data_IF_876391823085
#
_entry.id   IF_876391823085
#
_cell.length_a   1.000
_cell.length_b   1.000
_cell.length_c   1.000
_cell.angle_alpha   90.00
_cell.angle_beta   90.00
_cell.angle_gamma   90.00
#
_symmetry.space_group_name_H-M   'P 1'
#
loop_
_entity.id
_entity.type
_entity.pdbx_description
1 polymer ?
#
# COMPACT_ATOMS: atom_id res chain seq x y z
N UNK A 1 2.20 -32.20 -28.89
CA UNK A 1 2.99 -30.66 -29.25
C UNK A 1 3.99 -30.24 -28.30
N UNK A 2 5.58 -30.03 -28.72
CA UNK A 2 6.72 -30.07 -27.69
C UNK A 2 6.49 -28.42 -27.07
N UNK A 3 7.37 -28.20 -26.39
CA UNK A 3 7.78 -26.77 -25.49
C UNK A 3 7.22 -25.59 -26.66
N UNK A 4 7.83 -25.60 -27.71
CA UNK A 4 8.35 -24.37 -28.53
C UNK A 4 7.63 -24.14 -29.10
N UNK A 5 6.44 -25.05 -29.96
CA UNK A 5 5.46 -25.11 -30.66
C UNK A 5 4.17 -24.45 -29.29
N UNK A 6 4.29 -25.15 -28.39
CA UNK A 6 3.27 -24.27 -27.00
C UNK A 6 3.75 -23.12 -26.84
N UNK A 7 4.97 -22.62 -26.69
CA UNK A 7 5.45 -21.25 -26.83
C UNK A 7 4.53 -20.06 -27.55
N UNK A 8 4.77 -20.95 -28.90
CA UNK A 8 4.18 -19.81 -30.31
C UNK A 8 2.80 -19.71 -30.31
N UNK A 9 1.96 -20.96 -29.77
CA UNK A 9 0.72 -20.61 -30.02
C UNK A 9 0.25 -19.85 -28.64
N UNK A 10 0.56 -20.07 -27.24
CA UNK A 10 0.12 -19.39 -26.43
C UNK A 10 0.88 -18.16 -26.48
N UNK A 11 2.22 -17.47 -26.65
CA UNK A 11 2.87 -16.59 -26.65
C UNK A 11 3.60 -16.49 -25.75
N UNK A 12 3.75 -17.51 -24.71
CA UNK A 12 4.39 -17.67 -23.49
C UNK A 12 5.40 -18.20 -23.69
N UNK A 13 6.57 -17.78 -23.03
CA UNK A 13 8.11 -17.62 -22.87
C UNK A 13 8.17 -19.51 -22.81
N UNK A 14 9.35 -19.90 -23.20
CA UNK A 14 9.63 -21.60 -22.87
C UNK A 14 9.78 -21.64 -20.83
N UNK A 15 10.80 -20.39 -20.69
CA UNK A 15 11.19 -20.45 -19.60
C UNK A 15 9.70 -20.58 -18.52
N UNK A 16 8.82 -19.68 -18.73
CA UNK A 16 7.65 -19.76 -18.42
C UNK A 16 6.55 -20.93 -18.08
N UNK A 17 6.75 -21.46 -19.43
CA UNK A 17 5.69 -22.88 -19.56
C UNK A 17 7.13 -23.65 -18.56
N UNK A 18 8.21 -23.88 -18.68
CA UNK A 18 8.88 -24.94 -17.85
C UNK A 18 8.58 -24.24 -16.41
N UNK A 19 8.26 -23.60 -16.10
CA UNK A 19 7.44 -23.11 -14.49
C UNK A 19 6.10 -23.76 -14.29
N UNK A 20 5.33 -23.27 -15.34
CA UNK A 20 3.91 -24.09 -15.05
C UNK A 20 4.07 -25.34 -14.64
N UNK A 21 4.62 -25.84 -15.60
CA UNK A 21 5.24 -27.85 -15.47
C UNK A 21 5.72 -27.98 -14.42
N UNK A 22 6.67 -27.64 -13.62
CA UNK A 22 7.31 -27.24 -12.57
C UNK A 22 6.03 -27.08 -11.22
N UNK A 23 5.26 -25.74 -11.39
CA UNK A 23 3.97 -25.72 -10.66
C UNK A 23 2.98 -26.84 -10.68
N UNK A 24 3.14 -27.74 -11.47
CA UNK A 24 1.84 -28.50 -11.64
C UNK A 24 0.66 -27.89 -12.37
N UNK A 25 0.83 -26.81 -13.80
CA UNK A 25 -0.61 -26.05 -13.92
C UNK A 25 0.04 -26.60 -15.36
N UNK A 26 0.41 -27.17 -15.41
CA UNK A 26 0.72 -28.13 -17.17
C UNK A 26 0.81 -29.37 -17.07
N UNK A 27 0.71 -30.39 -17.34
CA UNK A 27 1.26 -31.40 -17.95
C UNK A 27 2.01 -31.92 -18.93
N UNK A 28 3.30 -32.63 -18.80
CA UNK A 28 3.71 -32.91 -20.23
C UNK A 28 3.44 -34.78 -19.76
N UNK A 29 3.80 -34.70 -20.77
CA UNK A 29 3.51 -36.66 -21.06
C UNK A 29 4.97 -37.16 -22.07
N UNK A 30 5.69 -37.96 -20.97
CA UNK A 30 7.30 -38.60 -22.07
C UNK A 30 6.84 -39.51 -23.22
N UNK A 31 7.19 -38.92 -24.07
CA UNK A 31 7.10 -40.13 -25.15
C UNK A 31 7.94 -41.08 -25.20
N UNK A 32 7.83 -42.52 -26.02
CA UNK A 32 8.96 -43.58 -26.11
C UNK A 32 10.02 -42.91 -26.09
N UNK A 33 9.84 -41.85 -27.19
CA UNK A 33 11.39 -41.25 -27.85
C UNK A 33 12.25 -40.72 -26.50
N UNK A 34 11.70 -40.49 -25.95
CA UNK A 34 12.38 -39.48 -24.30
C UNK A 34 11.99 -37.94 -24.54
N UNK A 35 11.48 -37.60 -25.73
CA UNK A 35 10.70 -36.36 -25.69
C UNK A 35 9.91 -35.97 -24.60
N UNK A 36 9.14 -34.65 -24.45
CA UNK A 36 7.89 -33.85 -23.69
C UNK A 36 7.19 -34.13 -24.63
N UNK A 37 5.60 -33.99 -24.36
CA UNK A 37 4.99 -33.48 -25.33
C UNK A 37 3.22 -32.99 -24.17
N UNK A 38 3.09 -32.00 -24.90
CA UNK A 38 2.30 -31.53 -24.59
C UNK A 38 0.78 -31.50 -25.39
N UNK A 39 -0.29 -31.97 -24.43
CA UNK A 39 -1.90 -31.76 -25.46
C UNK A 39 -2.32 -30.14 -25.79
N UNK A 40 -2.71 -30.67 -27.03
CA UNK A 40 -3.87 -29.75 -27.36
C UNK A 40 -4.34 -28.95 -26.03
N UNK A 41 -5.34 -29.56 -25.20
CA UNK A 41 -5.87 -29.21 -23.88
C UNK A 41 -4.89 -27.81 -23.17
N UNK A 42 -3.08 -27.96 -23.21
CA UNK A 42 -2.29 -27.58 -22.61
C UNK A 42 -2.16 -25.89 -23.05
N UNK A 43 -2.98 -25.70 -23.89
CA UNK A 43 -3.01 -24.66 -24.79
C UNK A 43 -4.34 -23.81 -24.29
N UNK A 44 -5.23 -24.33 -23.65
CA UNK A 44 -6.29 -23.61 -23.51
C UNK A 44 -6.27 -23.32 -21.76
N UNK A 45 -5.43 -24.41 -21.53
CA UNK A 45 -5.32 -24.05 -20.06
C UNK A 45 -4.02 -23.29 -19.53
N UNK A 46 -3.15 -22.98 -20.59
CA UNK A 46 -1.83 -21.80 -20.54
C UNK A 46 -3.03 -20.46 -20.47
N UNK A 47 -3.54 -20.57 -21.29
CA UNK A 47 -4.83 -19.23 -21.41
C UNK A 47 -5.52 -18.97 -20.09
N UNK A 48 -6.54 -19.79 -19.50
CA UNK A 48 -6.59 -19.59 -18.67
C UNK A 48 -6.20 -19.76 -17.24
N UNK A 49 -4.90 -20.20 -17.22
CA UNK A 49 -3.51 -19.28 -16.25
C UNK A 49 -3.43 -17.86 -16.07
N UNK A 50 -3.04 -17.43 -17.77
CA UNK A 50 -3.00 -16.16 -17.70
C UNK A 50 -4.20 -15.07 -17.64
N UNK A 51 -5.14 -15.87 -17.76
CA UNK A 51 -6.27 -14.84 -17.33
C UNK A 51 -6.71 -14.69 -15.64
N UNK A 52 -6.20 -15.58 -15.20
CA UNK A 52 -6.35 -16.10 -13.38
C UNK A 52 -5.43 -15.47 -13.13
N UNK A 53 -3.87 -15.10 -13.61
CA UNK A 53 -3.01 -14.25 -13.13
C UNK A 53 -2.92 -12.51 -13.80
N UNK A 54 -3.86 -12.65 -14.22
CA UNK A 54 -4.06 -10.94 -14.56
C UNK A 54 -5.14 -10.61 -13.28
N UNK A 55 -6.09 -11.67 -13.05
CA UNK A 55 -7.03 -10.83 -11.46
C UNK A 55 -6.22 -10.91 -10.74
N UNK A 56 -4.87 -10.51 -10.81
CA UNK A 56 -4.00 -11.14 -9.06
C UNK A 56 -3.91 -12.07 -8.63
N UNK A 57 -4.30 -13.84 -9.00
CA UNK A 57 -4.53 -14.20 -7.89
C UNK A 57 -2.91 -14.84 -8.28
N UNK A 58 -2.65 -15.38 -7.21
CA UNK A 58 -1.01 -16.20 -7.14
C UNK A 58 -1.46 -17.74 -8.12
N UNK A 59 -0.27 -18.19 -8.45
CA UNK A 59 -0.10 -19.44 -8.72
C UNK A 59 -0.41 -20.38 -8.28
N UNK A 60 -0.29 -20.66 -6.55
CA UNK A 60 -0.34 -21.67 -5.38
C UNK A 60 -2.20 -21.70 -5.92
N UNK A 61 -3.40 -20.75 -5.54
CA UNK A 61 -4.83 -20.56 -5.70
C UNK A 61 -5.09 -20.92 -7.44
N UNK A 62 -4.44 -20.38 -8.19
CA UNK A 62 -4.47 -20.83 -9.72
C UNK A 62 -4.82 -22.49 -9.50
N UNK A 63 -3.59 -23.19 -9.15
CA UNK A 63 -3.44 -24.30 -9.11
C UNK A 63 -4.87 -24.83 -8.40
N UNK A 64 -5.44 -24.64 -7.10
CA UNK A 64 -6.47 -24.68 -6.35
C UNK A 64 -8.03 -24.73 -7.39
N UNK A 65 -7.61 -23.55 -8.12
CA UNK A 65 -8.80 -23.08 -8.84
C UNK A 65 -8.89 -23.90 -10.46
N UNK A 66 -7.94 -23.72 -11.24
CA UNK A 66 -7.94 -24.45 -12.20
C UNK A 66 -8.87 -25.87 -12.76
N UNK A 67 -8.91 -27.05 -11.74
CA UNK A 67 -9.45 -28.29 -11.65
C UNK A 67 -11.23 -27.79 -12.30
N UNK A 68 -11.33 -26.74 -11.21
CA UNK A 68 -12.67 -25.97 -11.19
C UNK A 68 -13.57 -25.24 -12.28
N UNK A 69 -12.36 -25.67 -12.88
CA UNK A 69 -12.63 -23.87 -14.43
C UNK A 69 -12.82 -24.75 -15.69
N UNK A 70 -13.63 -24.75 -15.75
CA UNK A 70 -13.97 -25.84 -17.56
C UNK A 70 -14.03 -24.84 -18.61
N UNK A 71 -13.64 -23.43 -18.53
CA UNK A 71 -13.68 -22.24 -19.44
C UNK A 71 -13.17 -21.27 -18.59
N UNK A 72 -12.76 -20.07 -19.27
CA UNK A 72 -12.27 -19.17 -18.92
C UNK A 72 -12.90 -17.86 -18.08
N UNK A 73 -14.19 -18.47 -17.87
CA UNK A 73 -15.19 -17.48 -17.45
C UNK A 73 -16.11 -18.06 -16.48
N UNK A 74 -16.18 -19.29 -16.29
CA UNK A 74 -17.24 -19.72 -15.23
C UNK A 74 -16.49 -20.79 -14.26
N UNK A 75 -16.64 -20.60 -13.12
CA UNK A 75 -15.94 -21.46 -12.07
C UNK A 75 -17.27 -22.24 -11.28
N UNK A 76 -17.05 -23.58 -11.28
CA UNK A 76 -17.68 -24.74 -11.12
C UNK A 76 -18.00 -24.77 -9.37
N UNK A 77 -18.73 -24.53 -9.00
CA UNK A 77 -18.68 -24.86 -7.18
C UNK A 77 -18.09 -25.90 -6.97
N UNK A 78 -16.80 -25.67 -6.03
CA UNK A 78 -15.36 -26.64 -5.69
C UNK A 78 -15.06 -26.25 -4.41
N UNK A 79 -15.23 -27.49 -3.54
CA UNK A 79 -14.90 -27.55 -2.23
C UNK A 79 -13.86 -26.80 -1.90
N UNK A 80 -13.50 -25.57 -0.77
CA UNK A 80 -12.40 -24.65 -0.49
C UNK A 80 -12.01 -23.65 -1.72
N UNK A 81 -11.99 -23.75 -2.42
CA UNK A 81 -11.97 -22.73 -3.86
C UNK A 81 -12.78 -21.42 -3.34
N UNK A 82 -14.16 -20.80 -2.97
CA UNK A 82 -14.26 -19.94 -2.53
C UNK A 82 -13.57 -19.36 -1.33
N UNK A 83 -13.14 -20.62 -0.22
CA UNK A 83 -12.41 -19.71 0.68
C UNK A 83 -11.31 -19.16 0.06
N UNK A 84 -10.31 -20.07 -0.68
CA UNK A 84 -9.14 -19.33 -0.98
C UNK A 84 -9.45 -18.15 -1.90
N UNK A 85 -10.44 -18.02 -2.54
CA UNK A 85 -10.92 -16.65 -3.77
C UNK A 85 -10.83 -16.00 -2.31
N UNK A 86 -12.03 -15.65 -1.38
CA UNK A 86 -12.40 -14.81 -0.54
C UNK A 86 -10.76 -14.21 0.40
N UNK A 87 -10.25 -15.40 0.81
CA UNK A 87 -8.47 -14.79 1.14
C UNK A 87 -7.76 -13.79 0.16
N UNK A 88 -7.55 -14.40 -0.65
CA UNK A 88 -6.96 -13.85 -1.59
C UNK A 88 -7.64 -12.12 -1.98
N UNK A 89 -8.79 -11.94 -2.18
CA UNK A 89 -9.54 -10.60 -1.89
C UNK A 89 -9.47 -10.03 -0.68
N UNK A 90 -9.30 -10.45 0.00
CA UNK A 90 -9.15 -9.88 1.68
C UNK A 90 -7.25 -9.32 1.93
N UNK A 91 -6.36 -10.27 1.12
CA UNK A 91 -4.87 -9.74 0.75
C UNK A 91 -5.42 -8.96 0.34
N UNK A 92 -5.64 -8.57 -1.30
CA UNK A 92 -5.87 -7.27 -2.29
C UNK A 92 -5.97 -6.21 -1.28
N UNK A 93 -7.45 -6.26 -0.75
CA UNK A 93 -8.06 -5.27 -0.33
C UNK A 93 -7.42 -4.51 0.67
N UNK A 94 -6.39 -5.33 1.87
CA UNK A 94 -5.56 -4.79 2.86
C UNK A 94 -4.38 -4.12 1.97
N UNK A 95 -3.84 -4.94 0.88
CA UNK A 95 -2.63 -3.77 0.11
C UNK A 95 -3.24 -2.62 -0.73
N UNK A 96 -4.60 -2.80 -1.14
CA UNK A 96 -5.22 -1.61 -1.44
C UNK A 96 -5.16 -0.24 -0.63
N UNK A 97 -5.45 -0.77 0.60
CA UNK A 97 -5.81 0.63 1.68
C UNK A 97 -4.57 1.46 2.53
N UNK A 98 -3.64 -0.23 2.52
CA UNK A 98 -2.29 -0.07 2.42
C UNK A 98 -1.33 0.84 1.77
N UNK A 99 -1.63 0.80 0.06
CA UNK A 99 -1.10 1.57 -0.56
C UNK A 99 -1.77 3.02 -0.76
N UNK A 100 -3.01 3.23 -0.01
CA UNK A 100 -4.01 3.88 -0.54
C UNK A 100 -3.50 5.46 0.88
N UNK A 101 -3.21 4.64 1.95
CA UNK A 101 -2.56 5.38 3.36
C UNK A 101 -1.31 5.94 2.80
N UNK A 102 -0.60 5.17 2.30
CA UNK A 102 0.67 5.70 1.83
C UNK A 102 0.54 6.54 0.46
N UNK A 103 -0.52 6.92 -0.15
CA UNK A 103 -0.87 8.28 -1.40
C UNK A 103 -1.27 9.14 -0.41
N UNK A 104 -2.23 8.92 0.69
CA UNK A 104 -2.46 10.32 1.49
C UNK A 104 -1.44 10.91 2.14
N UNK A 105 -0.22 9.90 2.78
CA UNK A 105 0.44 10.55 2.88
C UNK A 105 1.51 11.34 2.32
N UNK A 106 2.17 10.58 1.48
CA UNK A 106 3.37 11.29 0.25
C UNK A 106 2.19 12.58 -0.54
N UNK A 107 0.98 12.65 -0.90
CA UNK A 107 0.40 13.89 -0.98
C UNK A 107 0.17 14.90 0.34
N UNK A 108 0.22 14.70 1.13
CA UNK A 108 0.43 15.42 1.85
C UNK A 108 1.65 16.59 2.38
N UNK A 109 2.59 15.48 2.41
CA UNK A 109 4.13 16.28 2.43
C UNK A 109 4.58 16.86 1.11
N UNK A 110 4.22 16.18 0.14
CA UNK A 110 4.38 17.55 -1.32
C UNK A 110 3.87 18.48 -1.27
N UNK A 111 2.33 18.91 -0.25
CA UNK A 111 1.57 19.68 0.15
C UNK A 111 2.38 20.48 0.73
N UNK A 112 2.53 20.25 1.68
CA UNK A 112 3.91 20.86 2.69
C UNK A 112 4.69 21.35 2.28
N UNK A 113 5.89 21.00 1.64
CA UNK A 113 6.87 21.29 0.90
C UNK A 113 6.59 22.49 -0.15
N UNK A 114 5.48 22.33 -0.77
CA UNK A 114 5.12 23.25 -2.06
C UNK A 114 4.75 24.70 -1.11
N UNK A 115 3.82 24.52 0.07
CA UNK A 115 3.87 25.62 0.80
C UNK A 115 4.72 26.52 1.41
N UNK A 116 5.81 25.64 1.72
CA UNK A 116 6.87 26.57 2.59
C UNK A 116 7.98 27.13 1.31
N UNK A 117 8.23 26.26 0.10
CA UNK A 117 8.76 27.11 -0.97
C UNK A 117 7.95 28.21 -1.44
N UNK A 118 6.56 28.22 -1.41
CA UNK A 118 5.99 29.51 -1.57
C UNK A 118 5.80 30.69 -0.71
N UNK A 119 6.13 30.04 0.37
CA UNK A 119 6.21 30.93 1.24
C UNK A 119 7.31 31.74 1.39
N UNK A 120 8.52 30.96 0.75
CA UNK A 120 10.06 31.70 1.18
C UNK A 120 10.04 32.75 -0.46
N UNK A 121 8.81 32.05 -1.14
CA UNK A 121 9.01 32.91 -2.22
C UNK A 121 8.23 34.36 -2.23
N UNK A 122 7.04 34.56 -1.26
CA UNK A 122 6.64 35.56 -1.11
C UNK A 122 6.93 36.71 -0.46
N UNK A 123 7.45 37.73 -1.23
CA UNK A 123 8.36 38.64 0.00
C UNK A 123 7.05 39.32 1.27
N UNK A 124 8.08 39.22 2.41
CA UNK A 124 6.90 40.64 3.14
C UNK A 124 6.14 41.52 2.79
N UNK A 125 4.95 41.80 2.92
CA UNK A 125 3.78 42.55 2.28
C UNK A 125 4.13 43.87 2.87
N UNK A 126 5.05 44.65 2.39
CA UNK A 126 5.67 45.98 2.68
C UNK A 126 4.31 46.96 3.26
N UNK A 127 4.45 46.91 4.87
CA UNK A 127 4.02 48.31 5.78
C UNK A 127 3.54 48.02 6.80
N UNK A 128 2.79 47.23 7.56
CA UNK A 128 2.79 47.64 8.61
C UNK A 128 3.62 48.65 9.41
N UNK A 129 3.76 49.86 9.21
CA UNK A 129 3.78 50.55 10.40
C UNK A 129 3.15 51.17 11.55
N UNK A 130 4.01 50.20 12.06
CA UNK A 130 3.90 50.45 13.93
C UNK A 130 3.78 51.89 13.96
N UNK A 131 2.91 52.37 14.08
CA UNK A 131 2.65 53.87 15.36
C UNK A 131 3.19 53.92 16.44
N UNK A 132 4.78 54.20 16.78
CA UNK A 132 5.02 53.66 18.08
C UNK A 132 4.32 55.50 18.39
N UNK A 133 3.61 54.93 19.40
CA UNK A 133 3.12 56.53 20.22
C UNK A 133 4.14 56.67 21.52
N UNK A 134 4.87 57.68 21.58
CA UNK A 134 5.63 57.85 22.82
C UNK A 134 5.32 57.89 24.13
N UNK A 135 5.72 56.67 25.23
CA UNK A 135 4.67 57.15 26.09
C UNK A 135 5.05 56.19 27.83
N UNK A 136 5.39 55.01 27.27
CA UNK A 136 5.13 53.65 28.14
C UNK A 136 6.69 53.33 28.47
N UNK A 137 7.22 53.97 29.34
CA UNK A 137 8.35 53.18 30.07
C UNK A 137 8.88 51.65 29.87
N UNK A 138 9.12 50.77 29.78
CA UNK A 138 8.85 49.39 30.41
C UNK A 138 9.14 49.23 31.96
N UNK A 139 8.32 48.81 32.48
CA UNK A 139 8.61 48.97 33.93
C UNK A 139 9.44 47.50 34.47
N UNK A 140 10.77 47.68 34.38
CA UNK A 140 11.40 46.22 35.00
C UNK A 140 11.04 45.69 35.84
N UNK A 141 10.89 44.54 35.74
CA UNK A 141 10.79 43.46 36.82
C UNK A 141 12.15 42.99 37.33
N UNK A 142 12.06 43.36 38.71
CA UNK A 142 12.89 42.89 39.48
C UNK A 142 12.90 41.45 39.66
N UNK A 143 13.98 40.86 40.27
CA UNK A 143 13.88 39.33 40.14
C UNK A 143 13.35 39.09 41.54
N UNK A 144 12.15 37.94 41.46
CA UNK A 144 11.65 37.29 42.67
C UNK A 144 12.70 36.25 43.39
N UNK A 145 12.26 36.31 44.46
CA UNK A 145 12.97 35.20 45.15
C UNK A 145 12.63 33.49 45.28
N UNK A 146 12.96 32.84 45.74
CA UNK A 146 12.88 31.13 45.38
C UNK A 146 11.78 30.99 46.28
N UNK A 147 10.47 30.37 46.03
CA UNK A 147 9.72 29.91 46.89
C UNK A 147 10.23 28.50 47.16
N UNK A 148 9.30 28.37 48.72
CA UNK A 148 10.21 27.54 49.68
C UNK A 148 9.43 26.10 49.34
N UNK A 149 10.17 25.14 48.96
CA UNK A 149 9.75 23.93 48.50
C UNK A 149 8.24 23.10 49.82
N UNK A 150 7.43 22.86 49.23
CA UNK A 150 6.50 22.18 50.24
C UNK A 150 6.43 20.33 49.25
N UNK A 151 7.35 19.38 50.48
CA UNK A 151 7.12 18.10 50.27
C UNK A 151 5.58 17.64 50.47
N UNK A 152 5.62 16.74 48.88
CA UNK A 152 3.86 16.15 48.87
C UNK A 152 3.79 15.22 47.90
N UNK A 153 3.83 14.02 48.44
CA UNK A 153 3.79 13.03 47.01
C UNK A 153 2.50 12.61 45.79
N UNK A 154 2.63 12.45 44.88
CA UNK A 154 1.81 11.31 44.41
C UNK A 154 1.45 11.31 43.15
N UNK A 155 1.49 11.20 41.93
CA UNK A 155 0.76 10.83 40.60
C UNK A 155 -0.18 11.63 39.76
N UNK A 156 -0.17 11.71 38.47
CA UNK A 156 -0.78 11.54 37.63
C UNK A 156 -0.42 12.92 36.57
N UNK A 157 0.07 12.92 35.43
CA UNK A 157 0.01 13.90 34.75
C UNK A 157 -1.29 14.35 34.27
N UNK A 158 -1.62 15.47 34.17
CA UNK A 158 -2.86 16.11 33.40
C UNK A 158 -1.82 17.02 32.61
N UNK A 159 -2.37 17.90 31.70
CA UNK A 159 -1.63 18.92 30.80
C UNK A 159 -2.60 20.43 30.86
N UNK A 160 -2.36 21.59 31.46
CA UNK A 160 -3.38 22.52 31.46
C UNK A 160 -2.56 23.59 30.61
N UNK A 161 -2.52 24.03 29.61
CA UNK A 161 -3.00 25.25 29.17
C UNK A 161 -2.33 26.33 29.75
N UNK A 162 -1.13 27.15 28.67
CA UNK A 162 -0.89 28.59 29.21
C UNK A 162 -1.57 29.44 28.61
N UNK A 163 -2.36 29.83 28.45
CA UNK A 163 -3.17 30.91 27.82
C UNK A 163 -4.03 31.16 28.26
N UNK A 164 -3.66 31.73 29.81
CA UNK A 164 -4.50 33.22 30.32
C UNK A 164 -3.43 34.19 31.57
N UNK A 165 -3.47 35.29 30.68
CA UNK A 165 -3.43 36.50 31.52
C UNK A 165 -5.01 37.12 31.83
N UNK A 166 -5.19 37.47 32.91
CA UNK A 166 -6.76 38.32 32.59
C UNK A 166 -6.07 39.57 32.40
N UNK A 167 -6.44 40.68 31.43
CA UNK A 167 -6.83 41.90 31.62
C UNK A 167 -7.28 42.40 32.37
N UNK A 168 -6.42 43.17 33.09
CA UNK A 168 -7.23 44.42 34.22
C UNK A 168 -6.92 45.66 33.80
N UNK A 169 -8.83 46.55 33.54
CA UNK A 169 -8.70 48.04 33.28
C UNK A 169 -8.65 48.96 34.09
#
# INVERSE_FOLDING_TARGET
>A
MLIGELSRRTGVSERLLRYYERTELIHAERRANGYREYDEQAVETVRRVRALLAVGLPTRVIRQVLPCTHDTATLRPCPGVLTSLRGQLDILDQRAADLETARRLLRRTIAVTENIENAAEQPPAPGARTRHRPGESPRRCGPQPPSRAGRGSGAAGKAIDARRCPAVG
#
